data_IF_269931455468
#
_entry.id   IF_269931455468
#
_cell.length_a   1.000
_cell.length_b   1.000
_cell.length_c   1.000
_cell.angle_alpha   90.00
_cell.angle_beta   90.00
_cell.angle_gamma   90.00
#
_symmetry.space_group_name_H-M   'P 1'
#
loop_
_entity.id
_entity.type
_entity.pdbx_description
1 polymer ?
#
# COMPACT_ATOMS: atom_id res chain seq x y z
N UNK A 1 -0.34 14.64 22.46
CA UNK A 1 -1.24 14.01 21.70
C UNK A 1 -3.10 14.74 22.00
N UNK A 2 -3.30 14.66 23.55
CA UNK A 2 -4.67 15.04 23.72
C UNK A 2 -4.87 16.34 24.13
N UNK A 3 -4.15 17.15 24.43
CA UNK A 3 -3.87 18.78 24.23
C UNK A 3 -3.85 19.53 23.31
N UNK A 4 -3.36 18.68 21.98
CA UNK A 4 -3.80 19.17 20.77
C UNK A 4 -4.75 18.54 20.26
N UNK A 5 -5.70 17.94 20.64
CA UNK A 5 -7.07 17.28 19.67
C UNK A 5 -7.65 18.53 20.58
N UNK A 6 -7.66 18.76 21.75
CA UNK A 6 -8.61 19.67 22.27
C UNK A 6 -8.55 21.09 21.63
N UNK A 7 -7.31 21.88 20.82
CA UNK A 7 -7.57 22.92 20.59
C UNK A 7 -7.83 23.00 19.16
N UNK A 8 -7.60 22.12 18.17
CA UNK A 8 -7.87 22.16 16.81
C UNK A 8 -8.95 21.41 16.40
N UNK A 9 -9.81 20.98 17.25
CA UNK A 9 -11.24 20.65 17.33
C UNK A 9 -12.25 21.93 17.94
N UNK A 10 -11.67 22.85 18.46
CA UNK A 10 -13.02 24.07 18.86
C UNK A 10 -12.78 25.22 17.70
N UNK A 11 -11.44 25.14 16.74
CA UNK A 11 -11.66 26.39 15.78
C UNK A 11 -12.48 25.72 14.74
N UNK A 12 -12.56 24.47 14.27
CA UNK A 12 -13.45 23.96 12.82
C UNK A 12 -14.72 24.10 13.38
N UNK A 13 -15.42 24.56 11.79
CA UNK A 13 -16.72 24.49 11.39
C UNK A 13 -17.23 23.17 11.66
N UNK A 14 -18.59 23.46 12.41
CA UNK A 14 -19.11 22.16 12.72
C UNK A 14 -19.25 21.04 11.60
N UNK A 15 -19.19 21.39 10.05
CA UNK A 15 -19.00 20.15 8.58
C UNK A 15 -17.52 19.93 8.83
N UNK A 16 -16.75 20.25 9.02
CA UNK A 16 -15.35 20.15 9.47
C UNK A 16 -15.05 19.28 10.04
N UNK A 17 -15.64 19.28 11.35
CA UNK A 17 -15.62 18.52 12.65
C UNK A 17 -16.03 16.99 12.36
N UNK A 18 -17.13 17.21 12.06
CA UNK A 18 -17.99 15.88 11.60
C UNK A 18 -17.36 15.16 10.45
N UNK A 19 -16.82 15.48 9.75
CA UNK A 19 -16.08 14.86 8.65
C UNK A 19 -14.59 14.59 9.13
N UNK A 20 -14.15 15.46 9.99
CA UNK A 20 -12.69 15.18 10.37
C UNK A 20 -12.89 13.65 11.53
N UNK A 21 -14.00 14.10 12.45
CA UNK A 21 -14.28 12.58 13.30
C UNK A 21 -14.07 11.22 12.52
N UNK A 22 -14.98 11.29 11.41
CA UNK A 22 -15.16 10.22 10.49
C UNK A 22 -14.45 9.31 10.01
N UNK A 23 -13.48 10.49 9.36
CA UNK A 23 -11.81 9.94 8.81
C UNK A 23 -10.93 9.96 9.61
N UNK A 24 -10.77 10.54 10.68
CA UNK A 24 -9.90 10.10 12.08
C UNK A 24 -10.46 8.12 12.60
N UNK A 25 -11.61 8.47 12.48
CA UNK A 25 -11.97 7.15 12.87
C UNK A 25 -12.33 5.38 11.88
N UNK A 26 -12.64 6.51 10.71
CA UNK A 26 -12.07 5.48 9.06
C UNK A 26 -10.08 5.23 9.13
N UNK A 27 -9.42 5.99 9.67
CA UNK A 27 -7.98 5.89 9.55
C UNK A 27 -7.52 4.98 10.82
N UNK A 28 -8.09 4.93 11.76
CA UNK A 28 -7.64 4.01 13.15
C UNK A 28 -7.94 2.93 12.81
N UNK A 29 -9.04 2.37 12.11
CA UNK A 29 -9.72 1.06 11.80
C UNK A 29 -8.51 0.78 10.56
N UNK A 30 -8.81 1.29 9.52
CA UNK A 30 -7.36 0.93 8.18
C UNK A 30 -5.98 0.90 8.97
N UNK A 31 -5.85 1.52 10.06
CA UNK A 31 -4.20 1.37 10.50
C UNK A 31 -4.38 -0.11 11.12
N UNK A 32 -5.57 -0.29 12.09
CA UNK A 32 -5.51 -1.38 12.31
C UNK A 32 -5.57 -2.59 11.21
N UNK A 33 -5.98 -2.20 10.22
CA UNK A 33 -6.37 -3.94 8.88
C UNK A 33 -4.96 -3.74 8.33
N UNK A 34 -4.20 -2.49 7.89
CA UNK A 34 -2.92 -2.38 7.45
C UNK A 34 -1.64 -3.11 8.55
N UNK A 35 -2.18 -2.97 9.67
CA UNK A 35 -0.96 -3.20 10.51
C UNK A 35 -1.43 -5.08 10.86
N UNK A 36 -2.66 -5.72 10.32
CA UNK A 36 -2.44 -6.86 10.04
C UNK A 36 -1.97 -7.77 8.78
N UNK A 37 -2.06 -6.78 8.01
CA UNK A 37 -1.83 -7.28 5.97
C UNK A 37 -0.31 -6.75 6.38
N UNK A 38 -0.24 -5.68 6.64
CA UNK A 38 1.62 -6.00 6.60
C UNK A 38 2.71 -7.12 6.98
N UNK A 39 1.47 -8.43 7.20
CA UNK A 39 1.99 -10.02 7.59
C UNK A 39 1.46 -10.83 6.99
N UNK A 40 0.65 -10.14 6.07
CA UNK A 40 0.02 -11.09 4.99
C UNK A 40 1.17 -12.51 4.16
N UNK A 41 2.03 -11.74 3.75
CA UNK A 41 2.56 -12.14 2.53
C UNK A 41 3.20 -13.31 3.25
N UNK A 42 3.78 -12.70 4.50
CA UNK A 42 4.71 -14.20 5.25
C UNK A 42 4.13 -15.43 6.07
N UNK A 43 2.30 -14.42 5.86
CA UNK A 43 1.21 -15.90 6.58
C UNK A 43 1.40 -16.69 5.51
N UNK A 44 1.21 -16.43 4.13
CA UNK A 44 0.98 -17.36 3.31
C UNK A 44 2.23 -17.98 3.18
N UNK A 45 3.22 -17.78 2.97
CA UNK A 45 4.27 -18.59 2.89
C UNK A 45 4.82 -19.63 4.29
N UNK A 46 4.58 -19.07 5.31
CA UNK A 46 5.09 -19.62 6.45
C UNK A 46 3.44 -20.55 7.16
N UNK A 47 2.52 -20.31 6.98
CA UNK A 47 1.51 -20.81 7.53
C UNK A 47 0.70 -21.73 6.71
N UNK A 48 0.40 -21.00 5.39
CA UNK A 48 0.31 -21.88 4.66
C UNK A 48 0.50 -22.54 4.01
N UNK A 49 2.22 -22.48 4.11
CA UNK A 49 2.87 -23.06 2.98
C UNK A 49 3.20 -23.18 1.72
N UNK A 50 2.40 -22.06 1.20
CA UNK A 50 2.15 -21.24 0.11
C UNK A 50 4.09 -21.78 -0.63
N UNK A 51 3.62 -21.91 -2.40
CA UNK A 51 4.79 -21.59 -2.98
C UNK A 51 4.78 -19.84 -3.15
N UNK A 52 6.82 -20.56 -3.90
CA UNK A 52 7.36 -18.95 -4.32
C UNK A 52 6.15 -18.16 -5.03
N UNK A 53 5.83 -19.02 -6.27
CA UNK A 53 5.36 -18.26 -7.43
C UNK A 53 3.58 -17.69 -6.71
N UNK A 54 2.88 -18.19 -5.89
CA UNK A 54 1.47 -18.12 -5.23
C UNK A 54 2.02 -16.72 -4.24
N UNK A 55 3.01 -17.02 -4.10
CA UNK A 55 3.57 -15.15 -3.16
C UNK A 55 3.52 -14.39 -3.88
N UNK A 56 4.50 -14.26 -4.93
CA UNK A 56 4.63 -13.69 -5.93
C UNK A 56 2.98 -13.61 -6.42
N UNK A 57 2.72 -13.88 -7.14
CA UNK A 57 1.00 -13.29 -7.49
C UNK A 57 0.27 -12.58 -6.56
N UNK A 58 0.52 -12.72 -5.43
CA UNK A 58 -0.15 -12.34 -4.19
C UNK A 58 0.21 -10.79 -3.82
N UNK A 59 1.51 -10.96 -3.74
CA UNK A 59 2.23 -9.69 -4.00
C UNK A 59 1.66 -8.86 -5.22
N UNK A 60 1.60 -9.67 -6.45
CA UNK A 60 1.42 -8.62 -7.47
C UNK A 60 0.30 -8.15 -7.11
N UNK A 61 -0.92 -8.59 -7.17
CA UNK A 61 -2.40 -8.16 -6.37
C UNK A 61 -2.70 -6.63 -6.14
N UNK A 62 -1.56 -6.24 -4.99
CA UNK A 62 -1.60 -4.88 -4.75
C UNK A 62 -1.49 -3.84 -5.62
N UNK A 63 -0.71 -4.18 -6.80
CA UNK A 63 -0.52 -3.01 -8.00
C UNK A 63 -0.97 -3.50 -8.70
N UNK A 64 -1.26 -4.75 -9.07
CA UNK A 64 -1.93 -5.14 -10.44
C UNK A 64 -3.52 -4.17 -10.57
N UNK A 65 -3.85 -4.61 -9.46
CA UNK A 65 -5.14 -3.20 -9.58
C UNK A 65 -5.25 -1.94 -10.20
N UNK A 66 -4.06 -1.13 -10.56
CA UNK A 66 -3.68 0.11 -10.71
C UNK A 66 -3.71 -0.12 -12.44
N UNK A 67 -3.63 -1.29 -12.85
CA UNK A 67 -3.97 -1.45 -14.79
C UNK A 67 -5.75 -1.04 -14.96
N UNK A 68 -6.49 -1.25 -13.99
CA UNK A 68 -8.31 -1.10 -13.58
C UNK A 68 -8.70 -0.09 -13.27
N UNK A 69 -6.92 0.95 -13.10
CA UNK A 69 -8.17 2.16 -12.81
C UNK A 69 -8.36 3.52 -13.65
N UNK A 70 -7.87 3.60 -15.10
CA UNK A 70 -8.69 3.91 -15.64
C UNK A 70 -9.72 3.68 -16.34
N UNK A 71 -10.32 2.91 -16.50
CA UNK A 71 -11.90 1.96 -16.54
C UNK A 71 -12.73 2.35 -15.01
N UNK A 72 -11.92 2.18 -13.86
CA UNK A 72 -12.83 2.52 -13.03
C UNK A 72 -13.59 3.74 -12.59
N UNK A 73 -12.03 5.11 -13.17
CA UNK A 73 -12.26 6.57 -13.15
C UNK A 73 -13.11 6.97 -13.85
N UNK A 74 -13.32 6.13 -14.93
CA UNK A 74 -14.33 6.91 -15.87
C UNK A 74 -15.71 5.94 -15.57
N UNK A 75 -16.16 4.57 -15.01
CA UNK A 75 -17.20 4.31 -14.56
C UNK A 75 -17.61 5.32 -13.05
N UNK A 76 -16.35 5.31 -11.91
CA UNK A 76 -16.91 6.19 -10.99
C UNK A 76 -17.87 7.88 -11.55
N UNK A 77 -16.99 7.95 -12.39
CA UNK A 77 -17.50 9.68 -13.04
C UNK A 77 -19.23 9.47 -12.91
N UNK A 78 -19.72 8.20 -13.73
CA UNK A 78 -21.12 7.85 -13.68
C UNK A 78 -21.79 7.38 -12.84
N UNK A 79 -21.59 7.53 -11.54
CA UNK A 79 -22.15 7.17 -10.59
C UNK A 79 -22.64 8.14 -9.80
N UNK A 80 -23.95 8.38 -9.77
CA UNK A 80 -24.92 8.79 -9.47
C UNK A 80 -24.53 9.12 -7.70
N UNK A 81 -25.15 7.70 -7.32
CA UNK A 81 -25.40 7.37 -5.80
C UNK A 81 -24.19 7.14 -5.58
N UNK A 82 -23.32 7.98 -4.91
CA UNK A 82 -21.55 7.25 -4.85
C UNK A 82 -21.56 6.83 -3.11
N UNK A 83 -22.40 7.05 -2.45
CA UNK A 83 -22.38 6.76 -1.18
C UNK A 83 -22.80 5.50 -1.11
N UNK A 84 -23.76 5.10 -1.35
CA UNK A 84 -24.58 3.65 -1.69
C UNK A 84 -23.52 2.84 -1.92
N UNK A 85 -23.07 2.82 -3.22
CA UNK A 85 -22.48 2.08 -4.39
C UNK A 85 -20.76 2.10 -3.58
N UNK A 86 -20.18 3.37 -2.54
CA UNK A 86 -19.19 2.89 -1.57
C UNK A 86 -19.69 1.69 -0.60
N UNK A 87 -20.67 1.52 -0.15
CA UNK A 87 -20.92 0.61 1.02
C UNK A 87 -21.07 -0.63 0.41
N UNK A 88 -21.86 -0.92 -0.92
CA UNK A 88 -21.49 -2.33 -1.08
C UNK A 88 -20.11 -2.62 -1.77
N UNK A 89 -19.50 -1.98 -2.01
CA UNK A 89 -17.65 -2.08 -2.56
C UNK A 89 -17.61 -2.41 -0.89
N UNK A 90 -18.05 -1.68 0.11
CA UNK A 90 -17.08 -2.15 1.67
C UNK A 90 -17.20 -3.49 1.86
N UNK A 91 -18.86 -3.96 1.36
CA UNK A 91 -18.99 -5.26 1.84
C UNK A 91 -18.77 -6.27 0.80
N UNK A 92 -18.76 -6.15 -0.61
CA UNK A 92 -18.28 -7.29 -1.39
C UNK A 92 -16.62 -7.34 -1.32
N UNK A 93 -15.86 -6.75 -0.61
CA UNK A 93 -14.74 -6.69 -1.10
C UNK A 93 -14.13 -6.87 0.89
N UNK A 94 -14.93 -6.57 1.45
CA UNK A 94 -14.59 -7.22 2.81
C UNK A 94 -15.39 -8.47 2.89
N UNK A 95 -16.34 -8.74 2.81
CA UNK A 95 -16.79 -10.24 3.49
C UNK A 95 -16.39 -11.15 2.74
N UNK A 96 -15.28 -11.32 1.57
CA UNK A 96 -14.49 -12.82 1.32
C UNK A 96 -13.75 -13.04 2.81
N UNK A 97 -12.88 -12.11 3.42
CA UNK A 97 -11.84 -11.83 4.64
C UNK A 97 -12.82 -12.74 5.51
N UNK A 98 -14.18 -12.78 5.59
CA UNK A 98 -14.86 -13.37 7.10
C UNK A 98 -14.83 -15.13 6.51
N UNK A 99 -14.51 -15.54 5.28
CA UNK A 99 -14.36 -16.98 4.95
C UNK A 99 -12.84 -17.78 5.44
N UNK A 100 -12.23 -16.78 5.91
CA UNK A 100 -11.06 -17.32 6.44
C UNK A 100 -10.82 -17.93 7.33
N UNK A 101 -12.17 -17.72 8.35
CA UNK A 101 -12.90 -18.07 9.91
C UNK A 101 -12.84 -19.48 9.19
N UNK A 102 -13.18 -20.34 8.29
CA UNK A 102 -13.11 -21.91 7.69
C UNK A 102 -11.75 -22.32 7.33
N UNK A 103 -11.10 -21.71 7.40
CA UNK A 103 -9.81 -22.14 6.95
C UNK A 103 -9.29 -23.29 8.09
N UNK A 104 -8.54 -24.00 7.16
CA UNK A 104 -8.05 -25.31 8.49
C UNK A 104 -7.17 -24.98 9.35
N UNK A 105 -6.73 -25.51 10.52
CA UNK A 105 -5.60 -25.70 11.36
C UNK A 105 -4.87 -27.08 11.33
N UNK A 106 -4.34 -27.26 10.68
CA UNK A 106 -3.31 -28.24 10.14
C UNK A 106 -2.54 -27.79 8.91
N UNK A 107 -1.02 -27.90 9.15
CA UNK A 107 0.26 -27.91 8.34
C UNK A 107 -0.56 -28.78 7.34
N UNK A 108 -0.64 -29.99 6.67
CA UNK A 108 -1.44 -31.33 6.77
C UNK A 108 -1.62 -30.94 5.01
N UNK A 109 -2.91 -30.11 5.37
CA UNK A 109 -4.21 -30.00 4.32
C UNK A 109 -3.70 -28.75 3.27
N UNK A 110 -2.52 -27.77 4.17
CA UNK A 110 -1.99 -26.98 2.82
C UNK A 110 -0.91 -27.59 2.02
N UNK A 111 0.03 -28.69 2.53
CA UNK A 111 0.78 -29.15 1.61
C UNK A 111 0.55 -30.13 0.64
N UNK A 112 -0.80 -30.37 0.74
CA UNK A 112 -1.16 -31.30 -0.18
C UNK A 112 -3.09 -30.55 -0.94
N UNK A 113 -2.79 -29.39 -0.60
CA UNK A 113 -3.99 -29.39 -0.72
C UNK A 113 -3.95 -27.14 -2.09
N UNK A 114 -3.55 -27.46 -2.78
CA UNK A 114 -3.72 -25.98 -3.98
C UNK A 114 -4.69 -25.42 -3.62
N UNK A 115 -6.13 -25.62 -3.83
CA UNK A 115 -7.27 -25.42 -3.59
C UNK A 115 -7.69 -24.57 -2.21
N UNK A 116 -7.20 -24.50 -1.06
CA UNK A 116 -6.77 -23.46 0.01
C UNK A 116 -5.80 -21.92 -0.36
N UNK A 117 -4.63 -22.39 -0.96
CA UNK A 117 -4.17 -21.69 -1.72
C UNK A 117 -4.88 -20.61 -2.67
N UNK A 118 -5.55 -21.16 -3.42
CA UNK A 118 -6.58 -20.43 -4.31
C UNK A 118 -7.30 -19.57 -4.37
N UNK A 119 -8.03 -19.99 -2.95
CA UNK A 119 -9.26 -19.61 -2.26
C UNK A 119 -8.70 -18.47 -1.42
N UNK A 120 -7.64 -18.13 -1.08
CA UNK A 120 -7.24 -17.46 -0.32
C UNK A 120 -6.60 -16.26 -1.17
N UNK A 121 -5.81 -16.64 -2.28
CA UNK A 121 -5.22 -15.41 -3.76
C UNK A 121 -6.83 -15.12 -3.96
N UNK A 122 -7.72 -16.16 -4.36
CA UNK A 122 -8.53 -15.11 -4.59
C UNK A 122 -9.92 -14.30 -3.21
N UNK A 123 -9.46 -14.32 -2.40
CA UNK A 123 -10.24 -13.54 -1.55
C UNK A 123 -9.20 -12.17 -1.19
N UNK A 124 -7.63 -12.49 -1.52
CA UNK A 124 -6.92 -11.15 -1.41
C UNK A 124 -7.18 -10.02 -2.84
N UNK A 125 -7.60 -11.04 -3.66
CA UNK A 125 -7.36 -10.31 -5.02
C UNK A 125 -8.45 -9.28 -4.43
N UNK A 126 -10.11 -10.06 -4.36
CA UNK A 126 -11.11 -9.35 -4.48
C UNK A 126 -10.90 -8.21 -3.36
N UNK A 127 -10.12 -8.25 -2.32
CA UNK A 127 -9.68 -7.02 -1.35
C UNK A 127 -9.35 -5.76 -2.04
N UNK A 128 -7.91 -6.00 -2.31
CA UNK A 128 -7.56 -5.51 -3.16
C UNK A 128 -8.38 -4.24 -4.07
N UNK A 129 -8.95 -5.11 -5.46
CA UNK A 129 -10.15 -4.42 -5.88
C UNK A 129 -10.41 -3.29 -5.19
N UNK A 130 -10.96 -3.20 -4.17
CA UNK A 130 -11.55 -2.36 -3.05
C UNK A 130 -10.69 -0.87 -3.53
N UNK A 131 -9.43 -0.21 -3.57
CA UNK A 131 -8.29 0.28 -4.09
C UNK A 131 -8.83 1.41 -4.67
N UNK A 132 -9.64 0.80 -5.92
CA UNK A 132 -9.66 1.76 -7.25
C UNK A 132 -10.79 2.21 -6.90
N UNK A 133 -11.58 2.00 -5.35
CA UNK A 133 -12.90 3.09 -5.62
C UNK A 133 -12.64 3.74 -4.60
N UNK A 134 -12.25 3.18 -3.12
CA UNK A 134 -11.96 3.27 -1.92
C UNK A 134 -11.06 5.21 -2.04
N UNK A 135 -10.02 4.93 -2.86
CA UNK A 135 -8.81 5.76 -2.69
C UNK A 135 -9.62 7.32 -3.80
N UNK A 136 -10.06 7.04 -5.01
CA UNK A 136 -10.20 8.34 -5.60
C UNK A 136 -11.51 9.24 -4.52
N UNK A 137 -12.17 8.25 -4.06
CA UNK A 137 -13.57 8.51 -3.42
C UNK A 137 -13.15 9.09 -2.19
N UNK A 138 -12.32 8.33 -1.18
CA UNK A 138 -11.84 9.06 0.16
C UNK A 138 -11.05 11.00 -0.09
N UNK A 139 -10.60 10.88 -1.70
CA UNK A 139 -10.02 11.97 -1.88
C UNK A 139 -10.80 13.24 -2.09
N UNK A 140 -11.68 12.95 -2.89
CA UNK A 140 -13.06 13.44 -3.37
C UNK A 140 -13.87 14.12 -2.18
N UNK A 141 -14.15 13.56 -1.23
CA UNK A 141 -14.90 13.27 0.21
C UNK A 141 -13.84 14.55 1.32
N UNK A 142 -12.98 14.47 1.36
CA UNK A 142 -11.59 15.33 1.79
C UNK A 142 -12.26 16.90 1.17
N UNK A 143 -11.83 16.61 -0.26
CA UNK A 143 -11.25 17.98 -1.15
C UNK A 143 -12.72 18.72 -0.80
N UNK A 144 -13.78 17.91 -0.49
CA UNK A 144 -15.15 18.53 -0.83
C UNK A 144 -15.57 19.20 0.69
N UNK A 145 -15.13 18.86 2.11
CA UNK A 145 -15.24 18.94 3.09
C UNK A 145 -14.54 20.09 4.25
N UNK A 146 -13.19 19.58 4.14
CA UNK A 146 -12.28 20.72 4.41
C UNK A 146 -11.80 22.02 3.31
N UNK A 147 -11.81 23.06 4.72
CA UNK A 147 -10.94 24.05 3.84
C UNK A 147 -9.65 23.84 3.61
N UNK A 148 -8.77 24.44 2.44
CA UNK A 148 -8.22 24.66 2.08
C UNK A 148 -6.75 24.75 3.29
N UNK A 149 -7.31 25.52 3.88
CA UNK A 149 -6.15 25.64 5.21
C UNK A 149 -5.98 25.02 5.65
N UNK A 150 -7.23 24.14 6.51
CA UNK A 150 -7.04 22.66 7.32
C UNK A 150 -6.62 21.57 6.92
N UNK A 151 -7.30 21.22 5.19
CA UNK A 151 -6.77 19.88 4.99
C UNK A 151 -5.30 19.40 5.31
N UNK A 152 -4.40 20.38 4.85
CA UNK A 152 -3.18 19.03 5.27
C UNK A 152 -2.72 18.91 6.33
N UNK A 153 -3.53 19.69 7.64
CA UNK A 153 -3.03 19.67 9.05
C UNK A 153 -3.86 18.04 9.44
N UNK A 154 -5.36 18.36 9.03
CA UNK A 154 -6.27 16.97 9.15
C UNK A 154 -6.11 15.72 9.13
N UNK A 155 -5.66 15.81 7.64
CA UNK A 155 -5.15 15.08 6.47
C UNK A 155 -3.82 13.97 7.47
N UNK A 156 -2.71 15.10 7.89
CA UNK A 156 -1.70 14.41 8.63
C UNK A 156 -2.37 14.28 9.78
N UNK A 157 -3.18 14.71 10.88
CA UNK A 157 -3.47 14.18 11.76
C UNK A 157 -3.96 12.23 11.90
N UNK A 158 -4.80 12.23 10.95
CA UNK A 158 -5.81 11.22 10.60
C UNK A 158 -4.10 9.87 9.57
N UNK A 159 -3.74 10.71 9.18
CA UNK A 159 -2.55 9.54 8.66
C UNK A 159 -1.38 9.18 9.88
N UNK A 160 -1.22 10.51 10.88
CA UNK A 160 -0.26 9.81 12.04
C UNK A 160 -0.85 8.59 12.94
N UNK A 161 -2.09 8.97 13.30
CA UNK A 161 -2.92 8.05 13.86
C UNK A 161 -3.20 6.95 12.65
N UNK A 162 -3.34 6.58 11.55
CA UNK A 162 -2.97 5.40 11.30
C UNK A 162 -2.30 4.84 11.15
N UNK A 163 -0.77 5.45 11.32
CA UNK A 163 0.50 4.71 11.06
C UNK A 163 0.88 4.20 12.51
N UNK A 164 0.84 4.99 13.78
CA UNK A 164 0.54 4.60 14.86
C UNK A 164 -0.09 3.21 15.46
N UNK A 165 -1.27 3.43 14.40
CA UNK A 165 -1.63 1.84 15.03
C UNK A 165 -1.50 0.96 14.30
N UNK A 166 -0.91 0.84 12.74
CA UNK A 166 -0.54 -0.37 11.75
C UNK A 166 0.80 -0.71 12.76
N UNK A 167 1.66 0.53 12.97
CA UNK A 167 2.94 -0.10 13.51
C UNK A 167 2.70 -0.84 14.76
N UNK A 168 1.74 -0.65 15.75
CA UNK A 168 1.73 -1.49 17.11
C UNK A 168 1.30 -2.61 16.58
N UNK A 169 -0.20 -2.73 15.88
CA UNK A 169 -0.90 -3.87 15.87
C UNK A 169 0.00 -4.92 14.52
N UNK A 170 0.68 -4.76 13.87
CA UNK A 170 1.92 -5.04 13.19
C UNK A 170 2.86 -5.75 14.13
N UNK A 171 3.09 -5.46 15.18
CA UNK A 171 3.84 -6.09 16.06
C UNK A 171 2.90 -6.96 16.97
N UNK A 172 2.16 -6.49 17.64
CA UNK A 172 1.28 -7.55 18.72
C UNK A 172 0.61 -8.71 17.18
N UNK A 173 0.42 -8.30 16.25
CA UNK A 173 -0.45 -9.42 15.76
C UNK A 173 0.97 -10.58 15.36
N UNK A 174 2.08 -9.89 15.15
CA UNK A 174 3.19 -11.05 14.45
C UNK A 174 3.73 -12.22 16.45
N UNK A 175 3.84 -11.14 17.43
CA UNK A 175 3.96 -12.02 18.50
C UNK A 175 2.94 -12.68 18.32
N UNK A 176 1.22 -12.76 18.38
CA UNK A 176 0.24 -13.49 18.21
C UNK A 176 0.41 -14.96 17.18
N UNK A 177 0.88 -14.79 16.13
CA UNK A 177 1.02 -15.23 15.41
C UNK A 177 2.54 -16.30 15.38
N UNK A 178 3.25 -15.99 16.55
CA UNK A 178 4.39 -16.93 16.57
C UNK A 178 3.97 -17.87 17.82
N UNK A 179 2.69 -17.45 18.64
CA UNK A 179 2.07 -17.74 19.77
C UNK A 179 1.19 -19.18 18.88
N UNK A 180 0.37 -18.73 18.05
CA UNK A 180 -0.31 -19.28 17.33
C UNK A 180 -0.55 -19.03 15.37
N UNK A 181 0.31 -19.60 15.10
CA UNK A 181 0.33 -19.87 13.06
C UNK A 181 -0.61 -19.60 12.60
N UNK A 182 -1.75 -20.17 13.41
CA UNK A 182 -3.34 -19.93 12.72
C UNK A 182 -3.58 -19.03 13.09
N UNK A 183 -3.75 -17.99 13.68
CA UNK A 183 -4.34 -16.78 14.19
C UNK A 183 -4.68 -15.98 13.18
N UNK A 184 -4.29 -16.36 11.62
CA UNK A 184 -4.90 -15.53 11.01
C UNK A 184 -6.68 -16.13 10.46
N UNK A 185 -6.75 -17.18 10.87
CA UNK A 185 -8.17 -17.51 10.56
C UNK A 185 -9.17 -17.12 11.36
N UNK A 186 -8.95 -16.10 12.59
CA UNK A 186 -9.76 -15.10 13.11
C UNK A 186 -9.11 -13.73 13.07
N UNK A 187 -8.15 -13.24 13.23
CA UNK A 187 -7.79 -11.96 12.74
C UNK A 187 -8.02 -11.41 11.80
N UNK A 188 -8.58 -12.41 10.41
CA UNK A 188 -8.68 -11.87 9.22
C UNK A 188 -10.46 -11.64 8.65
N UNK A 189 -11.15 -12.64 9.67
CA UNK A 189 -12.85 -11.74 9.89
C UNK A 189 -13.19 -11.00 10.41
N UNK A 190 -12.31 -10.41 12.00
CA UNK A 190 -12.16 -9.26 12.75
C UNK A 190 -12.07 -7.95 11.59
N UNK A 191 -10.61 -8.00 10.62
CA UNK A 191 -10.34 -7.44 9.87
C UNK A 191 -11.18 -6.78 8.92
N UNK A 192 -11.95 -7.77 8.23
CA UNK A 192 -12.98 -8.33 7.50
C UNK A 192 -14.30 -7.18 8.11
N UNK A 193 -15.12 -7.42 9.20
CA UNK A 193 -15.44 -6.73 9.85
C UNK A 193 -15.23 -5.35 9.79
N UNK A 194 -14.46 -4.95 10.58
CA UNK A 194 -13.82 -3.59 11.03
C UNK A 194 -13.55 -3.00 9.64
N UNK A 195 -13.36 -3.42 8.12
CA UNK A 195 -13.18 -3.19 7.17
C UNK A 195 -14.76 -2.77 6.60
N UNK A 196 -15.63 -3.37 6.87
CA UNK A 196 -16.47 -3.11 6.30
C UNK A 196 -17.06 -1.91 7.38
N UNK A 197 -17.42 -1.57 8.59
CA UNK A 197 -17.26 -0.63 9.44
C UNK A 197 -16.62 0.45 9.02
N UNK A 198 -15.17 0.72 8.93
CA UNK A 198 -14.82 1.49 8.19
C UNK A 198 -15.40 2.21 7.09
N UNK A 199 -15.42 1.58 6.18
CA UNK A 199 -16.45 1.93 4.76
C UNK A 199 -17.37 2.29 4.80
N UNK A 200 -18.22 2.03 5.91
CA UNK A 200 -19.52 2.48 5.90
C UNK A 200 -19.78 3.80 7.09
N UNK A 201 -18.18 4.19 7.78
CA UNK A 201 -17.93 5.55 8.40
C UNK A 201 -17.75 6.40 7.30
N UNK A 202 -16.83 6.00 6.58
CA UNK A 202 -16.49 6.48 5.39
C UNK A 202 -17.59 7.23 4.49
N UNK A 203 -18.91 6.43 4.07
CA UNK A 203 -19.98 6.91 3.17
C UNK A 203 -21.24 7.82 4.23
N UNK A 204 -20.76 7.75 5.21
CA UNK A 204 -21.38 9.13 6.08
C UNK A 204 -21.02 10.02 6.08
N UNK A 205 -19.77 10.83 5.50
CA UNK A 205 -18.75 12.01 5.15
C UNK A 205 -19.86 12.64 3.98
N UNK A 206 -20.53 13.98 4.33
CA UNK A 206 -20.99 14.62 2.90
C UNK A 206 -20.39 14.65 2.20
N UNK A 207 -21.81 14.58 1.04
CA UNK A 207 -20.78 14.70 -0.89
C UNK A 207 -21.70 15.39 -1.28
N UNK A 208 -21.54 16.46 -1.74
CA UNK A 208 -22.35 17.35 -2.33
C UNK A 208 -21.82 17.18 -4.01
N UNK A 209 -22.45 16.62 -4.68
CA UNK A 209 -21.90 15.85 -6.10
C UNK A 209 -21.74 17.17 -6.58
N UNK A 210 -20.70 17.38 -7.85
CA UNK A 210 -20.60 18.52 -8.53
C UNK A 210 -21.55 18.84 -9.51
N UNK A 211 -22.03 19.73 -10.56
CA UNK A 211 -23.00 19.62 -10.98
C UNK A 211 -23.12 18.50 -12.09
N UNK A 212 -23.44 18.39 -12.96
CA UNK A 212 -23.72 16.95 -13.65
C UNK A 212 -23.18 17.71 -15.15
N UNK A 213 -21.62 17.09 -14.79
CA UNK A 213 -21.50 17.40 -16.11
C UNK A 213 -21.86 16.30 -17.19
N UNK A 214 -22.87 16.74 -18.60
CA UNK A 214 -23.48 15.62 -18.51
C UNK A 214 -22.36 14.92 -19.84
N UNK A 215 -22.01 13.67 -19.40
CA UNK A 215 -20.63 13.17 -20.10
C UNK A 215 -21.58 12.61 -21.16
N UNK A 216 -21.08 13.34 -22.14
CA UNK A 216 -21.79 13.04 -24.11
C UNK A 216 -21.54 11.70 -24.22
N UNK A 217 -19.90 11.29 -24.24
CA UNK A 217 -19.06 10.38 -24.55
C UNK A 217 -19.48 8.75 -23.82
N UNK A 218 -19.58 8.13 -24.76
CA UNK A 218 -19.54 6.40 -24.48
C UNK A 218 -19.19 6.12 -23.64
N UNK A 219 -18.82 5.14 -23.02
CA UNK A 219 -17.87 4.71 -21.68
C UNK A 219 -16.59 4.45 -22.73
N UNK A 220 -16.97 3.37 -23.95
CA UNK A 220 -15.25 3.15 -24.18
C UNK A 220 -14.81 3.96 -25.18
N UNK A 221 -15.72 5.35 -25.45
CA UNK A 221 -15.17 6.54 -26.08
C UNK A 221 -14.02 7.27 -24.70
N UNK A 222 -14.70 7.35 -23.94
CA UNK A 222 -13.54 8.33 -22.24
C UNK A 222 -12.57 7.19 -21.75
N UNK A 223 -12.57 5.31 -21.92
CA UNK A 223 -11.50 5.68 -21.87
C UNK A 223 -10.63 5.62 -23.13
N UNK A 224 -11.04 5.24 -24.25
CA UNK A 224 -9.98 5.39 -25.14
C UNK A 224 -9.54 7.24 -25.38
N UNK A 225 -9.92 8.01 -25.20
CA UNK A 225 -9.85 9.45 -24.87
C UNK A 225 -8.50 9.53 -23.73
N UNK A 226 -8.74 8.46 -22.59
CA UNK A 226 -7.99 9.06 -21.71
C UNK A 226 -6.69 8.12 -21.75
N UNK A 227 -6.84 7.12 -22.41
CA UNK A 227 -5.18 6.43 -22.77
C UNK A 227 -4.33 7.44 -24.09
N UNK A 228 -5.22 8.00 -24.70
CA UNK A 228 -5.00 8.78 -26.11
C UNK A 228 -4.16 9.97 -25.02
N UNK A 229 -5.03 10.47 -24.21
CA UNK A 229 -4.34 11.77 -23.19
C UNK A 229 -2.88 11.09 -22.57
N UNK A 230 -2.76 9.47 -22.12
CA UNK A 230 -1.65 9.23 -21.48
C UNK A 230 -0.93 9.67 -22.55
N UNK A 231 -0.79 8.67 -23.36
CA UNK A 231 0.19 8.61 -24.42
C UNK A 231 0.52 9.83 -25.10
N UNK A 232 -0.38 11.19 -25.05
CA UNK A 232 0.11 12.22 -25.31
C UNK A 232 1.09 12.81 -24.70
N UNK A 233 0.74 12.94 -23.34
CA UNK A 233 1.60 13.20 -21.95
C UNK A 233 3.13 12.28 -22.42
N UNK A 234 3.09 11.61 -22.37
CA UNK A 234 4.25 11.13 -22.16
C UNK A 234 5.44 11.27 -23.74
N UNK A 235 4.73 11.17 -24.40
CA UNK A 235 5.20 12.13 -26.18
C UNK A 235 5.51 13.43 -26.07
N UNK A 236 4.56 14.05 -25.63
CA UNK A 236 4.72 15.71 -25.60
C UNK A 236 5.42 16.06 -24.55
N UNK A 237 6.14 15.30 -23.44
CA UNK A 237 6.41 15.78 -21.79
C UNK A 237 7.59 14.97 -21.26
N UNK A 238 8.94 15.51 -22.29
CA UNK A 238 10.02 14.92 -22.53
C UNK A 238 11.06 14.78 -21.15
N UNK A 239 10.38 15.62 -19.82
CA UNK A 239 11.03 15.90 -18.57
C UNK A 239 10.24 14.64 -18.09
N UNK A 240 8.74 14.62 -18.00
CA UNK A 240 8.20 13.52 -17.40
C UNK A 240 8.27 11.40 -18.11
N UNK A 241 8.27 12.14 -19.13
CA UNK A 241 9.01 10.32 -20.13
C UNK A 241 10.26 10.22 -19.56
N UNK A 242 11.41 10.95 -19.44
CA UNK A 242 12.81 10.57 -18.18
C UNK A 242 12.34 10.40 -17.33
N UNK A 243 11.34 10.64 -16.31
CA UNK A 243 11.10 10.37 -15.32
C UNK A 243 10.17 9.18 -14.54
N UNK A 244 9.85 9.08 -15.57
CA UNK A 244 8.89 7.64 -15.55
C UNK A 244 9.52 6.34 -15.81
N UNK A 245 10.58 6.37 -16.94
CA UNK A 245 11.42 5.83 -17.95
C UNK A 245 12.35 4.97 -16.43
N UNK A 246 13.13 5.98 -15.32
CA UNK A 246 13.47 5.89 -14.10
C UNK A 246 12.79 5.01 -13.37
N UNK A 247 11.63 5.58 -13.06
CA UNK A 247 10.58 5.15 -12.45
C UNK A 247 10.01 3.40 -12.66
N UNK A 248 9.98 3.35 -13.80
CA UNK A 248 10.02 1.74 -14.04
C UNK A 248 10.85 0.98 -13.90
N UNK A 249 12.19 1.91 -14.01
CA UNK A 249 13.66 0.85 -13.93
C UNK A 249 13.86 0.45 -12.34
N UNK A 250 13.69 1.10 -11.64
CA UNK A 250 13.49 1.37 -10.66
C UNK A 250 12.63 0.48 -9.67
N UNK A 251 11.63 0.67 -9.96
CA UNK A 251 10.01 0.03 -9.98
C UNK A 251 10.31 -1.75 -10.19
N UNK A 252 10.82 -1.79 -11.29
CA UNK A 252 11.01 -3.24 -11.96
C UNK A 252 12.32 -4.16 -11.15
N UNK A 253 13.24 -3.71 -10.37
CA UNK A 253 13.90 -3.52 -9.40
C UNK A 253 13.54 -3.65 -7.89
N UNK A 254 12.36 -3.09 -7.57
CA UNK A 254 11.70 -3.01 -6.52
C UNK A 254 10.71 -4.72 -6.17
N UNK A 255 9.99 -4.49 -7.39
CA UNK A 255 8.93 -5.85 -7.49
C UNK A 255 9.43 -7.25 -7.88
N UNK A 256 10.91 -7.00 -7.94
CA UNK A 256 11.30 -8.27 -8.96
C UNK A 256 12.13 -8.58 -7.38
N UNK A 257 12.50 -7.96 -6.54
CA UNK A 257 13.03 -8.31 -5.27
C UNK A 257 12.17 -8.35 -4.12
N UNK A 258 10.54 -7.89 -4.23
CA UNK A 258 10.15 -7.85 -3.03
C UNK A 258 9.49 -8.93 -2.48
N UNK A 259 9.00 -9.64 -3.58
CA UNK A 259 8.38 -10.83 -2.75
C UNK A 259 9.74 -12.03 -2.71
N UNK A 260 11.13 -12.56 -3.39
CA UNK A 260 12.30 -12.62 -2.93
C UNK A 260 12.66 -12.49 -1.90
N UNK A 261 12.73 -11.26 -1.37
CA UNK A 261 12.83 -11.09 -0.16
C UNK A 261 11.94 -11.26 1.25
N UNK A 262 10.64 -11.68 1.16
CA UNK A 262 10.04 -12.47 2.06
C UNK A 262 10.25 -13.81 2.36
N UNK A 263 10.85 -14.42 1.03
CA UNK A 263 11.24 -15.53 0.74
C UNK A 263 12.44 -15.66 1.32
N UNK A 264 13.57 -14.79 1.30
CA UNK A 264 14.70 -14.93 1.82
C UNK A 264 14.91 -14.66 3.66
N UNK A 265 13.94 -14.30 3.98
CA UNK A 265 13.54 -13.59 5.49
C UNK A 265 13.23 -14.71 5.83
N UNK A 266 12.26 -15.85 5.18
CA UNK A 266 11.71 -17.37 6.15
C UNK A 266 12.76 -18.58 5.88
N UNK A 267 13.30 -18.63 4.58
CA UNK A 267 13.86 -19.75 3.98
C UNK A 267 15.14 -19.67 4.81
N UNK A 268 16.13 -18.36 4.55
CA UNK A 268 17.64 -18.45 4.50
C UNK A 268 18.11 -18.10 5.94
N UNK A 269 17.02 -17.14 6.68
CA UNK A 269 17.36 -16.67 7.91
C UNK A 269 16.54 -16.90 8.82
N UNK A 270 15.18 -17.69 8.59
CA UNK A 270 14.39 -18.44 9.39
C UNK A 270 13.57 -17.92 10.53
N UNK A 271 13.21 -16.39 10.20
CA UNK A 271 12.95 -15.43 10.80
C UNK A 271 11.35 -16.24 11.28
N UNK A 272 10.77 -15.63 12.61
CA UNK A 272 9.67 -15.39 13.21
C UNK A 272 8.72 -14.18 12.73
N UNK A 273 7.92 -14.34 12.98
CA UNK A 273 6.26 -13.12 12.81
C UNK A 273 7.06 -12.36 13.48
N UNK A 274 7.32 -12.16 15.06
CA UNK A 274 7.70 -10.57 15.25
C UNK A 274 9.59 -10.32 14.78
N UNK A 275 9.89 -11.08 14.21
CA UNK A 275 11.52 -10.57 13.88
C UNK A 275 10.87 -9.72 12.28
N UNK A 276 10.25 -10.50 11.83
CA UNK A 276 9.80 -9.64 10.01
C UNK A 276 8.88 -8.69 10.72
N UNK A 277 8.09 -8.66 11.72
CA UNK A 277 7.39 -7.18 12.34
C UNK A 277 8.29 -6.19 12.77
N UNK A 278 9.39 -6.91 13.48
CA UNK A 278 10.50 -5.72 13.99
C UNK A 278 10.96 -4.99 13.13
N UNK A 279 11.64 -5.55 11.89
CA UNK A 279 12.42 -4.91 11.06
C UNK A 279 11.42 -4.10 9.92
N UNK A 280 9.98 -4.95 9.86
CA UNK A 280 8.79 -3.68 8.72
C UNK A 280 8.64 -2.27 9.66
N UNK A 281 8.68 -2.63 11.23
CA UNK A 281 8.47 -1.19 11.98
C UNK A 281 9.47 -0.48 11.59
N UNK A 282 10.78 -1.26 11.87
CA UNK A 282 11.80 -0.35 12.06
C UNK A 282 11.92 0.70 10.84
N UNK A 283 12.10 0.07 9.50
CA UNK A 283 12.17 1.31 8.74
C UNK A 283 11.15 2.04 8.69
N UNK A 284 9.56 2.15 9.16
CA UNK A 284 8.67 2.37 8.41
C UNK A 284 8.80 3.78 9.65
N UNK A 285 9.61 3.19 10.48
CA UNK A 285 9.23 4.75 12.25
C UNK A 285 10.58 5.22 11.60
N UNK A 286 11.28 4.68 10.85
CA UNK A 286 12.80 5.95 10.43
C UNK A 286 12.02 6.76 9.35
N UNK A 287 11.29 5.84 8.46
CA UNK A 287 10.73 6.83 7.27
C UNK A 287 9.88 7.63 7.94
N UNK A 288 8.94 7.97 8.95
CA UNK A 288 8.01 8.78 8.96
C UNK A 288 8.79 9.83 9.79
N UNK A 289 10.34 9.65 10.43
CA UNK A 289 10.72 10.60 10.57
C UNK A 289 12.03 11.49 10.05
N UNK A 290 12.12 10.68 8.82
CA UNK A 290 12.60 11.19 7.47
C UNK A 290 11.57 12.16 6.75
N UNK A 291 10.44 11.68 6.71
CA UNK A 291 9.74 12.54 5.53
C UNK A 291 9.43 13.76 5.86
N UNK A 292 9.66 14.54 7.14
CA UNK A 292 9.98 15.92 6.96
C UNK A 292 10.56 16.59 6.42
N UNK A 293 12.02 15.55 6.44
CA UNK A 293 12.88 16.39 5.78
C UNK A 293 13.05 16.36 4.28
N UNK A 294 12.49 15.53 3.76
CA UNK A 294 12.40 14.77 2.44
C UNK A 294 11.23 15.41 1.72
N UNK A 295 10.36 15.96 2.35
CA UNK A 295 8.97 16.83 1.60
C UNK A 295 9.93 18.31 1.12
N UNK A 296 11.08 18.76 2.53
CA UNK A 296 11.43 19.64 2.37
C UNK A 296 12.58 19.97 0.83
N UNK A 297 13.07 18.94 1.06
CA UNK A 297 14.17 18.56 -0.29
C UNK A 297 13.36 18.70 -1.50
N UNK A 298 12.67 17.74 -1.12
CA UNK A 298 11.73 17.22 -2.32
C UNK A 298 11.49 18.92 -3.45
N UNK A 299 10.41 19.65 -2.44
CA UNK A 299 10.48 20.90 -2.64
C UNK A 299 11.20 21.65 -3.63
N UNK A 300 12.42 21.34 -3.40
CA UNK A 300 13.45 22.36 -3.66
C UNK A 300 14.57 21.75 -4.85
N UNK A 301 13.80 20.59 -4.83
CA UNK A 301 14.62 19.98 -6.00
C UNK A 301 13.57 19.22 -7.14
N UNK A 302 14.49 19.31 -8.38
CA UNK A 302 13.78 18.65 -9.64
C UNK A 302 13.59 17.21 -8.97
N UNK A 303 11.93 16.84 -9.07
CA UNK A 303 11.48 15.06 -9.14
C UNK A 303 12.88 14.05 -9.34
N UNK A 304 13.38 14.33 -11.13
CA UNK A 304 14.63 13.21 -10.84
C UNK A 304 15.56 13.18 -10.42
N UNK A 305 16.10 14.46 -9.76
CA UNK A 305 17.09 14.64 -8.98
C UNK A 305 16.55 13.56 -7.95
N UNK A 306 15.34 14.19 -7.09
CA UNK A 306 15.43 13.48 -5.68
C UNK A 306 15.55 12.39 -5.85
N UNK A 307 14.91 11.96 -7.17
CA UNK A 307 14.83 9.93 -7.10
C UNK A 307 15.88 9.31 -7.39
N UNK A 308 17.27 10.35 -6.88
CA UNK A 308 18.63 9.46 -6.90
C UNK A 308 18.53 8.83 -5.61
N UNK A 309 18.19 9.82 -4.66
CA UNK A 309 17.61 9.49 -3.07
C UNK A 309 17.04 8.35 -3.08
N UNK A 310 16.10 8.06 -3.95
CA UNK A 310 15.40 7.16 -3.77
C UNK A 310 16.17 5.61 -4.66
N UNK A 311 16.67 5.62 -5.17
CA UNK A 311 17.53 3.93 -6.57
C UNK A 311 18.70 4.00 -5.74
N UNK A 312 19.16 5.29 -4.93
CA UNK A 312 20.41 4.42 -4.10
C UNK A 312 20.10 3.78 -2.62
N UNK A 313 19.14 4.90 -2.18
CA UNK A 313 18.33 3.62 -0.67
C UNK A 313 17.75 2.21 -1.36
N UNK A 314 17.47 2.60 -2.71
CA UNK A 314 16.77 0.89 -3.01
C UNK A 314 17.96 0.21 -3.62
N UNK A 315 19.07 0.44 -3.86
CA UNK A 315 20.54 -0.38 -3.92
C UNK A 315 21.02 -0.70 -2.73
N UNK A 316 21.30 0.28 -1.71
CA UNK A 316 21.66 0.35 -0.49
C UNK A 316 20.89 -0.86 0.14
N UNK A 317 19.94 -0.68 0.55
CA UNK A 317 18.74 -1.54 1.25
C UNK A 317 18.78 -3.52 0.63
N UNK A 318 19.12 -3.41 -0.07
CA UNK A 318 19.44 -4.44 -1.11
C UNK A 318 21.08 -5.25 -1.10
N UNK A 319 21.69 -4.03 -0.86
CA UNK A 319 23.32 -4.33 -0.65
C UNK A 319 23.10 -4.95 0.78
N UNK A 320 23.03 -4.69 1.53
CA UNK A 320 22.68 -5.33 3.10
C UNK A 320 21.85 -6.08 2.93
N UNK A 321 21.06 -6.23 2.34
CA UNK A 321 20.03 -7.95 2.24
C UNK A 321 20.99 -8.81 2.02
N UNK A 322 21.89 -8.67 0.83
CA UNK A 322 22.78 -9.81 0.15
C UNK A 322 23.58 -9.92 1.03
N UNK A 323 24.34 -9.27 1.74
CA UNK A 323 25.16 -8.97 2.62
C UNK A 323 25.66 -9.97 3.90
N UNK A 324 23.56 -9.92 4.43
CA UNK A 324 23.29 -11.05 5.20
C UNK A 324 23.25 -12.28 5.37
N UNK A 325 22.98 -12.54 3.79
CA UNK A 325 23.47 -14.18 3.34
C UNK A 325 25.25 -14.11 3.70
N UNK A 326 26.05 -13.84 3.46
CA UNK A 326 27.24 -13.65 3.87
C UNK A 326 27.66 -13.45 5.16
N UNK A 327 27.24 -12.87 6.07
CA UNK A 327 27.72 -12.14 7.19
C UNK A 327 26.51 -12.88 8.40
N UNK A 328 25.92 -14.02 8.27
CA UNK A 328 25.04 -14.12 9.06
C UNK A 328 24.95 -14.26 10.68
N UNK A 329 25.24 -13.01 10.93
CA UNK A 329 25.47 -13.25 12.17
C UNK A 329 24.52 -12.33 13.12
N UNK A 330 24.12 -13.20 14.30
CA UNK A 330 22.44 -12.52 14.68
C UNK A 330 22.87 -12.34 16.22
N UNK A 331 21.94 -11.90 16.97
CA UNK A 331 21.76 -11.80 18.63
C UNK A 331 20.01 -12.09 18.59
N UNK A 332 19.89 -12.20 19.76
CA UNK A 332 18.35 -13.01 20.05
C UNK A 332 17.92 -12.33 21.44
N UNK A 333 17.25 -11.53 21.00
CA UNK A 333 16.78 -10.39 22.36
C UNK A 333 15.00 -10.87 22.65
N UNK A 334 14.66 -10.80 23.54
CA UNK A 334 13.58 -11.60 23.70
C UNK A 334 12.36 -12.56 22.50
N UNK A 335 13.10 -13.17 21.98
CA UNK A 335 12.81 -13.94 21.09
C UNK A 335 12.34 -13.26 19.73
N UNK A 336 13.10 -12.04 19.60
CA UNK A 336 13.49 -11.58 18.22
C UNK A 336 15.16 -11.88 17.66
N UNK A 337 14.98 -12.20 16.31
CA UNK A 337 16.66 -12.35 15.91
C UNK A 337 16.54 -10.99 15.40
N UNK A 338 17.49 -10.63 15.79
CA UNK A 338 18.50 -9.34 15.25
C UNK A 338 19.94 -9.82 14.46
N UNK A 339 19.94 -9.78 13.22
CA UNK A 339 20.62 -9.49 12.53
C UNK A 339 21.75 -8.70 12.63
N UNK A 340 23.13 -8.29 12.62
CA UNK A 340 23.27 -6.95 12.50
C UNK A 340 23.65 -6.30 11.39
N UNK A 341 23.74 -7.04 10.21
CA UNK A 341 23.64 -6.28 8.72
C UNK A 341 21.94 -5.46 8.39
N UNK A 342 21.17 -6.99 9.12
CA UNK A 342 19.62 -6.04 8.31
C UNK A 342 19.34 -5.25 9.52
N UNK A 343 19.96 -4.63 10.48
CA UNK A 343 19.91 -3.34 10.96
C UNK A 343 20.70 -1.76 10.16
N UNK A 344 21.50 -1.66 9.39
CA UNK A 344 21.99 -1.23 8.21
C UNK A 344 20.78 -1.24 7.23
N UNK A 345 20.33 -2.90 6.28
CA UNK A 345 19.05 -2.79 5.91
C UNK A 345 17.72 -1.61 6.10
N UNK A 346 17.77 -1.72 7.72
CA UNK A 346 16.35 -0.89 8.42
C UNK A 346 16.86 0.41 7.50
N UNK A 347 18.01 1.50 8.12
CA UNK A 347 18.11 2.32 7.90
C UNK A 347 18.51 2.54 6.80
N UNK A 348 18.57 1.96 5.43
CA UNK A 348 18.65 2.23 4.03
C UNK A 348 17.27 1.88 3.57
N UNK A 349 16.75 1.07 4.10
CA UNK A 349 14.56 0.50 3.63
C UNK A 349 14.09 1.90 4.20
N UNK A 350 14.79 2.80 5.33
CA UNK A 350 13.99 4.08 6.05
C UNK A 350 14.02 4.76 5.14
N UNK A 351 15.23 5.17 4.47
CA UNK A 351 15.43 6.28 3.88
C UNK A 351 14.77 6.12 2.29
N UNK A 352 14.35 5.12 2.14
CA UNK A 352 14.28 4.40 0.51
C UNK A 352 12.40 4.64 0.97
N UNK A 353 11.74 3.54 2.16
CA UNK A 353 10.27 4.07 2.07
C UNK A 353 9.96 5.73 2.32
N UNK A 354 11.02 7.01 3.19
CA UNK A 354 10.57 7.81 2.98
C UNK A 354 10.74 8.43 1.86
N UNK A 355 11.50 8.54 0.70
CA UNK A 355 12.19 9.41 -0.69
C UNK A 355 10.57 8.54 -1.20
N UNK A 356 10.36 7.19 -1.61
CA UNK A 356 9.44 6.55 -2.53
C UNK A 356 8.30 7.51 -2.11
N UNK A 357 7.79 7.39 -0.98
CA UNK A 357 5.85 7.85 -0.41
C UNK A 357 6.18 8.93 -0.86
N UNK A 358 7.06 10.18 -1.38
CA UNK A 358 6.90 11.23 -1.66
C UNK A 358 7.17 11.55 -3.40
N UNK A 359 7.86 10.65 -4.14
CA UNK A 359 8.00 10.27 -5.58
C UNK A 359 6.27 9.63 -6.46
N UNK A 360 6.26 8.61 -5.13
CA UNK A 360 4.97 7.99 -5.73
C UNK A 360 3.55 8.79 -5.50
N UNK A 361 3.31 9.64 -4.29
CA UNK A 361 2.08 10.44 -4.35
C UNK A 361 2.05 11.74 -5.21
N UNK A 362 3.33 12.27 -5.38
CA UNK A 362 3.33 13.75 -5.69
C UNK A 362 4.23 14.02 -6.87
N UNK A 363 5.41 12.38 -7.41
CA UNK A 363 6.63 12.71 -8.10
C UNK A 363 6.00 13.91 -9.23
N UNK A 364 4.92 13.08 -10.16
CA UNK A 364 4.54 12.94 -11.13
C UNK A 364 3.49 14.35 -11.61
N UNK A 365 3.16 15.09 -10.41
CA UNK A 365 2.18 16.08 -10.59
C UNK A 365 2.96 17.15 -10.66
N UNK A 366 4.31 17.14 -10.64
CA UNK A 366 5.20 18.31 -10.81
C UNK A 366 5.35 18.61 -12.48
N UNK A 367 4.98 17.39 -13.15
CA UNK A 367 5.62 17.83 -14.17
C UNK A 367 4.07 18.17 -15.54
N UNK A 368 3.44 18.69 -14.89
CA UNK A 368 1.87 18.94 -15.21
C UNK A 368 1.34 20.49 -14.37
N UNK A 369 0.59 21.24 -15.23
CA UNK A 369 -0.03 21.94 -13.88
C UNK A 369 -1.19 21.66 -13.36
N UNK A 370 -1.69 22.71 -12.53
CA UNK A 370 -2.53 21.96 -10.78
C UNK A 370 -3.86 21.58 -11.93
N UNK A 371 -4.27 21.57 -12.96
CA UNK A 371 -5.33 20.84 -13.44
C UNK A 371 -5.14 20.36 -13.87
N UNK A 372 -3.89 19.64 -14.76
CA UNK A 372 -3.41 18.13 -15.36
C UNK A 372 -2.93 17.57 -14.66
N UNK A 373 -2.37 17.40 -12.99
CA UNK A 373 -1.87 16.52 -12.25
C UNK A 373 -2.60 14.91 -12.15
N UNK A 374 -3.58 15.41 -11.70
CA UNK A 374 -4.95 13.89 -11.71
C UNK A 374 -4.20 12.89 -13.31
N UNK A 375 -3.94 13.49 -14.40
CA UNK A 375 -3.75 12.86 -15.59
C UNK A 375 -2.59 11.73 -15.37
N UNK A 376 -1.34 13.20 -14.93
CA UNK A 376 -0.16 12.43 -14.61
C UNK A 376 0.06 11.44 -13.99
N UNK A 377 -0.48 11.75 -12.67
CA UNK A 377 -0.78 10.68 -11.39
C UNK A 377 -1.42 9.14 -12.13
N UNK A 378 -2.46 9.40 -12.76
CA UNK A 378 -3.09 8.17 -13.46
C UNK A 378 -2.28 7.40 -13.92
N UNK A 379 -1.42 8.23 -15.21
CA UNK A 379 -0.64 7.24 -16.26
C UNK A 379 0.42 7.08 -15.47
N UNK A 380 1.10 7.59 -14.52
CA UNK A 380 1.72 7.50 -13.51
C UNK A 380 1.88 5.80 -12.64
N UNK A 381 0.27 5.54 -12.54
CA UNK A 381 -0.15 4.61 -11.36
C UNK A 381 -0.17 3.49 -12.42
N UNK A 382 -0.94 3.53 -13.52
CA UNK A 382 -1.24 3.16 -14.40
C UNK A 382 -0.33 2.05 -15.34
N UNK A 383 1.28 2.98 -15.26
CA UNK A 383 2.15 2.00 -15.60
C UNK A 383 2.87 1.44 -14.75
N UNK A 384 3.02 1.33 -13.23
CA UNK A 384 3.35 0.80 -12.05
C UNK A 384 2.47 -0.41 -12.35
N UNK A 385 1.18 -0.30 -12.87
CA UNK A 385 0.16 -1.59 -13.24
C UNK A 385 0.88 -2.47 -14.37
N UNK A 386 1.87 -1.91 -15.13
CA UNK A 386 1.66 -2.43 -16.27
C UNK A 386 3.24 -3.22 -16.07
N UNK A 387 4.34 -2.81 -14.71
CA UNK A 387 5.09 -3.67 -14.60
C UNK A 387 5.01 -4.42 -13.76
N UNK A 388 4.09 -4.54 -13.06
CA UNK A 388 3.37 -5.57 -11.92
C UNK A 388 2.86 -6.82 -12.47
N UNK A 389 2.37 -6.38 -14.15
CA UNK A 389 1.89 -7.84 -14.45
C UNK A 389 3.45 -8.74 -14.62
N UNK A 390 4.52 -8.65 -14.89
CA UNK A 390 5.70 -9.23 -14.96
C UNK A 390 6.65 -9.61 -13.94
N UNK A 391 7.08 -7.92 -13.47
CA UNK A 391 7.77 -7.91 -12.26
C UNK A 391 8.16 -8.73 -11.22
N UNK A 392 7.02 -8.79 -10.42
CA UNK A 392 7.49 -10.20 -9.44
C UNK A 392 7.79 -11.52 -10.02
N UNK A 393 6.53 -12.24 -10.24
CA UNK A 393 6.93 -12.85 -11.12
C UNK A 393 8.65 -13.14 -11.71
N UNK A 394 9.24 -12.80 -12.92
CA UNK A 394 10.35 -12.41 -13.23
C UNK A 394 11.73 -12.41 -12.16
N UNK A 395 11.10 -12.14 -10.92
CA UNK A 395 11.60 -11.67 -9.88
C UNK A 395 11.72 -13.01 -9.12
N UNK A 396 11.13 -14.28 -8.86
CA UNK A 396 10.79 -15.24 -8.00
C UNK A 396 11.73 -16.35 -9.35
N UNK A 397 11.23 -16.26 -10.71
CA UNK A 397 12.39 -16.83 -11.61
C UNK A 397 13.36 -17.05 -11.55
N UNK A 398 13.85 -15.83 -11.59
CA UNK A 398 15.66 -15.60 -11.87
C UNK A 398 16.24 -15.90 -10.12
N UNK A 399 15.83 -15.99 -9.21
CA UNK A 399 15.83 -16.40 -7.51
C UNK A 399 16.22 -17.81 -7.82
N UNK A 400 15.18 -18.58 -8.14
CA UNK A 400 14.88 -20.33 -8.52
C UNK A 400 16.04 -20.59 -9.34
N UNK A 401 16.59 -19.50 -10.22
CA UNK A 401 17.64 -20.19 -11.29
C UNK A 401 19.40 -19.98 -10.65
N UNK A 402 19.06 -18.39 -9.69
CA UNK A 402 20.46 -17.96 -9.63
C UNK A 402 20.37 -18.17 -7.96
N UNK A 403 19.29 -18.13 -6.80
CA UNK A 403 19.79 -17.71 -5.55
C UNK A 403 19.56 -16.83 -5.35
N UNK A 404 19.90 -15.78 -3.94
CA UNK A 404 19.17 -14.40 -3.74
C UNK A 404 20.75 -13.85 -3.85
N UNK A 405 21.52 -13.85 -4.53
CA UNK A 405 22.78 -13.42 -4.97
C UNK A 405 22.82 -12.58 -6.50
#
# INVERSE_FOLDING_TARGET
>A
MAIMRGNVQKTLAGGERHTFRLHLAYSIIEGFILGILALNEFVFIKSLSGSDYELGILFQFSMLVFLLLVFVNEFLKRIRRRRIFLRWVGIITRFPLLLLFFFPRSPEVYQNGASWHMIFLAIFLVYYLAALVINPTINLLLKNNYSHQNFGTLYSYSQSANKVVLLVVTFLYGLLLDADNYAFTYIFPVAGVLGMVSVFLLSKIDYTPPEIIRIKTTFGQSVKNSMQNMYLILKNNRPYLHFEIGFMLYGIAFMTTYAVMTIFFYNALGLNYSSVAFYKNGYNILAILLLPLFGRIMGRLDPRRFAIITYTSLAGYLFFLILTEYLPYFTTIWGLKIYYTLIFYVISHGFFAASMVLLWNIGSAYFGDDHQADIYQSTHLFLTGVRAIFAPLAGIFIYQQLGYT
#
